data_IF_412260311031
#
_entry.id   IF_412260311031
#
_cell.length_a   1.000
_cell.length_b   1.000
_cell.length_c   1.000
_cell.angle_alpha   90.00
_cell.angle_beta   90.00
_cell.angle_gamma   90.00
#
_symmetry.space_group_name_H-M   'P 1'
#
loop_
_entity.id
_entity.type
_entity.pdbx_description
1 polymer ?
#
# COMPACT_ATOMS: atom_id res chain seq x y z
N UNK A 1 -23.74 -26.00 -0.17
CA UNK A 1 -22.13 -25.64 -0.34
C UNK A 1 -22.72 -23.90 -1.67
N UNK A 2 -22.67 -23.03 -0.91
CA UNK A 2 -22.84 -21.78 -1.94
C UNK A 2 -21.25 -21.39 -3.07
N UNK A 3 -21.76 -21.57 -3.97
CA UNK A 3 -19.88 -21.19 -4.84
C UNK A 3 -19.56 -19.74 -4.38
N UNK A 4 -18.35 -19.84 -3.47
CA UNK A 4 -17.82 -18.29 -3.41
C UNK A 4 -17.80 -17.64 -4.76
N UNK A 5 -19.02 -16.94 -4.74
CA UNK A 5 -18.92 -15.71 -5.94
C UNK A 5 -17.64 -14.97 -5.74
N UNK A 6 -16.62 -14.76 -6.86
CA UNK A 6 -15.25 -14.09 -6.56
C UNK A 6 -15.84 -12.46 -6.84
N UNK A 7 -14.81 -11.71 -6.11
CA UNK A 7 -15.22 -10.31 -6.30
C UNK A 7 -15.73 -9.75 -7.50
N UNK A 8 -16.50 -9.02 -7.75
CA UNK A 8 -16.97 -8.15 -8.64
C UNK A 8 -16.28 -7.05 -9.25
N UNK A 9 -15.29 -7.38 -10.02
CA UNK A 9 -13.89 -6.38 -10.44
C UNK A 9 -14.59 -5.22 -11.07
N UNK A 10 -15.56 -5.12 -12.02
CA UNK A 10 -16.95 -4.09 -12.91
C UNK A 10 -16.92 -2.84 -11.28
N UNK A 11 -17.97 -3.55 -10.08
CA UNK A 11 -18.28 -2.72 -9.35
C UNK A 11 -16.89 -1.96 -8.51
N UNK A 12 -15.97 -3.10 -8.30
CA UNK A 12 -15.09 -2.55 -7.19
C UNK A 12 -14.02 -1.31 -7.75
N UNK A 13 -14.23 -1.54 -9.14
CA UNK A 13 -13.36 -0.53 -10.24
C UNK A 13 -14.12 0.95 -9.88
N UNK A 14 -15.27 0.42 -10.22
CA UNK A 14 -16.17 1.73 -10.24
C UNK A 14 -16.37 2.76 -8.70
N UNK A 15 -16.42 1.74 -8.11
CA UNK A 15 -15.96 2.52 -6.80
C UNK A 15 -15.23 2.89 -6.33
N UNK A 16 -13.79 2.67 -6.47
CA UNK A 16 -12.24 3.13 -6.26
C UNK A 16 -11.74 3.55 -7.37
N UNK A 17 -12.04 3.07 -8.59
CA UNK A 17 -11.34 3.72 -9.87
C UNK A 17 -9.92 3.38 -9.35
N UNK A 18 -8.93 3.75 -10.51
CA UNK A 18 -7.41 3.84 -10.54
C UNK A 18 -6.87 4.66 -10.39
N UNK A 19 -5.61 4.31 -8.72
CA UNK A 19 -4.45 5.25 -8.72
C UNK A 19 -3.88 5.32 -10.56
N UNK A 20 -3.07 6.82 -10.46
CA UNK A 20 -2.09 6.93 -11.29
C UNK A 20 -2.37 6.64 -12.60
N UNK A 21 -3.60 6.50 -12.88
CA UNK A 21 -3.96 6.29 -14.25
C UNK A 21 -3.07 6.70 -15.62
N UNK A 22 -2.76 7.88 -14.63
CA UNK A 22 -2.18 9.05 -15.92
C UNK A 22 -0.51 8.22 -16.08
N UNK A 23 -0.30 7.50 -15.30
CA UNK A 23 0.87 6.85 -15.14
C UNK A 23 0.52 5.41 -16.15
N UNK A 24 -0.02 5.12 -15.62
CA UNK A 24 -0.38 3.91 -16.11
C UNK A 24 -0.35 3.97 -17.81
N UNK A 25 -0.82 5.22 -18.23
CA UNK A 25 -1.08 5.46 -19.41
C UNK A 25 -0.29 6.36 -20.38
N UNK A 26 0.77 6.44 -19.32
CA UNK A 26 2.15 7.17 -20.05
C UNK A 26 3.25 6.06 -19.91
N UNK A 27 3.48 5.33 -19.69
CA UNK A 27 4.06 3.69 -19.50
C UNK A 27 3.27 3.08 -20.75
N UNK A 28 2.70 2.69 -20.65
CA UNK A 28 2.01 2.22 -21.95
C UNK A 28 1.91 3.20 -23.27
N UNK A 29 1.70 4.60 -23.56
CA UNK A 29 1.81 4.84 -24.77
C UNK A 29 3.83 4.81 -24.87
N UNK A 30 4.00 5.08 -24.14
CA UNK A 30 5.57 4.84 -24.47
C UNK A 30 6.33 3.48 -24.83
N UNK A 31 5.33 2.51 -24.01
CA UNK A 31 5.67 1.14 -24.40
C UNK A 31 5.43 0.57 -25.76
N UNK A 32 3.98 1.06 -26.37
CA UNK A 32 3.78 1.12 -27.93
C UNK A 32 4.65 1.99 -28.55
N UNK A 33 5.17 3.10 -28.62
CA UNK A 33 5.72 4.03 -28.84
C UNK A 33 6.91 3.33 -29.11
N UNK A 34 7.85 2.69 -28.47
CA UNK A 34 9.00 1.83 -28.51
C UNK A 34 8.83 0.67 -29.42
N UNK A 35 7.21 -0.22 -29.08
CA UNK A 35 7.38 -1.55 -29.80
C UNK A 35 6.87 -1.09 -31.38
N UNK A 36 6.84 0.24 -31.79
CA UNK A 36 6.37 0.14 -32.84
C UNK A 36 7.92 0.75 -33.59
N UNK A 37 8.52 1.24 -32.74
CA UNK A 37 9.78 1.69 -33.31
C UNK A 37 10.75 0.44 -33.70
N UNK A 38 10.20 -0.38 -32.71
CA UNK A 38 11.26 -1.45 -32.98
C UNK A 38 10.95 -2.04 -34.19
N UNK A 39 9.05 -2.00 -34.46
CA UNK A 39 9.30 -3.25 -35.10
C UNK A 39 8.88 -2.59 -36.79
N UNK A 40 8.98 -0.99 -36.54
CA UNK A 40 9.37 -0.17 -38.15
C UNK A 40 11.42 -0.68 -38.66
N UNK A 41 11.63 -0.78 -37.32
CA UNK A 41 13.32 -0.51 -37.95
C UNK A 41 13.70 -2.05 -38.28
N UNK A 42 12.57 -3.29 -37.87
CA UNK A 42 12.68 -4.29 -38.24
C UNK A 42 12.13 -4.46 -39.95
N UNK A 43 10.72 -3.92 -39.88
CA UNK A 43 10.66 -3.80 -41.39
C UNK A 43 11.55 -2.55 -42.14
N UNK A 44 11.66 -2.24 -42.08
CA UNK A 44 12.66 -1.30 -43.09
C UNK A 44 13.81 -1.45 -42.79
N UNK A 45 14.59 -2.62 -42.17
CA UNK A 45 16.15 -2.51 -42.10
C UNK A 45 16.97 -2.51 -42.89
N UNK A 46 17.04 -2.64 -44.03
CA UNK A 46 17.42 -2.58 -45.45
C UNK A 46 17.75 -1.36 -46.08
N UNK A 47 16.55 -0.58 -46.12
CA UNK A 47 16.58 0.87 -46.37
C UNK A 47 17.14 1.51 -45.69
N UNK A 48 17.11 1.30 -44.26
CA UNK A 48 17.42 2.10 -42.95
C UNK A 48 19.19 2.29 -42.74
N UNK A 49 19.53 1.06 -43.01
CA UNK A 49 21.05 0.77 -43.27
C UNK A 49 21.49 1.29 -44.58
N UNK A 50 21.29 1.43 -45.83
CA UNK A 50 21.20 1.86 -46.90
C UNK A 50 21.47 3.48 -46.45
N UNK A 51 20.29 4.23 -45.94
CA UNK A 51 20.60 5.19 -45.76
C UNK A 51 21.53 6.11 -44.41
N UNK A 52 21.41 5.25 -43.48
CA UNK A 52 22.41 5.23 -42.27
C UNK A 52 23.87 4.94 -42.44
N UNK A 53 24.34 4.36 -43.63
CA UNK A 53 25.50 4.30 -44.35
C UNK A 53 26.09 5.47 -45.03
N UNK A 54 25.05 5.85 -46.10
CA UNK A 54 25.22 7.30 -46.76
C UNK A 54 25.87 8.17 -46.43
N UNK A 55 24.86 8.60 -44.39
CA UNK A 55 25.10 9.35 -43.78
C UNK A 55 26.49 9.42 -43.13
N UNK A 56 27.00 8.10 -43.09
CA UNK A 56 27.98 7.76 -41.90
C UNK A 56 28.70 6.62 -42.56
N UNK A 57 29.66 7.47 -44.18
CA UNK A 57 30.66 6.59 -45.20
C UNK A 57 31.79 6.33 -44.59
N UNK A 58 31.99 6.87 -43.29
CA UNK A 58 33.21 6.77 -42.77
C UNK A 58 33.12 5.27 -41.51
N UNK A 59 32.37 5.20 -41.61
CA UNK A 59 32.08 3.90 -40.22
C UNK A 59 32.12 2.80 -41.51
N UNK A 60 32.19 1.70 -40.60
CA UNK A 60 32.34 0.04 -41.81
C UNK A 60 30.92 -0.74 -41.51
N UNK A 61 30.22 -0.55 -42.90
CA UNK A 61 29.33 -1.43 -42.98
C UNK A 61 28.32 -2.49 -41.40
N UNK A 62 29.62 -3.28 -41.00
CA UNK A 62 29.15 -3.96 -39.79
C UNK A 62 28.90 -3.45 -38.79
N UNK A 63 29.73 -2.10 -38.43
CA UNK A 63 29.49 -1.35 -36.85
C UNK A 63 27.77 -0.88 -37.12
N UNK A 64 27.64 -0.48 -38.50
CA UNK A 64 26.30 0.09 -38.44
C UNK A 64 25.25 -0.93 -38.62
N UNK A 65 25.36 -1.46 -39.11
CA UNK A 65 24.38 -2.98 -38.69
C UNK A 65 24.54 -3.50 -37.40
N UNK A 66 25.43 -3.44 -36.46
CA UNK A 66 25.13 -3.72 -35.18
C UNK A 66 24.54 -2.96 -34.67
N UNK A 67 25.07 -1.47 -34.69
CA UNK A 67 24.42 -0.05 -34.14
C UNK A 67 22.77 -0.07 -34.50
N UNK A 68 22.18 -0.60 -35.86
CA UNK A 68 20.84 -0.76 -35.83
C UNK A 68 20.47 -1.90 -35.22
N UNK A 69 20.97 -3.10 -35.56
CA UNK A 69 20.30 -3.96 -34.50
C UNK A 69 19.79 -4.07 -33.06
N UNK A 70 21.18 -3.28 -32.50
CA UNK A 70 21.06 -2.74 -31.31
C UNK A 70 20.14 -2.16 -30.76
N UNK A 71 19.79 -1.07 -31.38
CA UNK A 71 18.49 -0.17 -31.32
C UNK A 71 17.35 -0.99 -31.19
N UNK A 72 17.28 -1.41 -32.47
CA UNK A 72 16.06 -2.65 -32.31
C UNK A 72 15.77 -3.47 -31.15
N UNK A 73 16.73 -3.90 -30.73
CA UNK A 73 16.89 -4.85 -29.34
C UNK A 73 16.37 -3.83 -27.90
N UNK A 74 17.56 -2.40 -27.81
CA UNK A 74 16.52 -1.72 -26.90
C UNK A 74 15.33 -1.12 -27.18
N UNK A 75 14.85 -1.01 -28.17
CA UNK A 75 13.64 -0.26 -28.04
C UNK A 75 12.31 -1.36 -27.60
N UNK A 76 12.73 -3.02 -29.04
CA UNK A 76 12.14 -3.71 -27.92
C UNK A 76 12.04 -4.15 -26.32
N UNK A 77 13.26 -4.52 -25.70
CA UNK A 77 13.49 -4.92 -24.10
C UNK A 77 12.50 -3.61 -23.35
N UNK A 78 13.30 -2.35 -23.90
CA UNK A 78 12.45 -1.26 -23.01
C UNK A 78 11.01 -1.20 -23.04
N UNK A 79 10.28 -1.68 -24.24
CA UNK A 79 8.59 -2.10 -24.36
C UNK A 79 7.90 -3.05 -23.17
N UNK A 80 9.23 -4.00 -23.48
CA UNK A 80 8.53 -4.89 -22.42
C UNK A 80 8.40 -4.49 -20.85
N UNK A 81 9.81 -3.67 -20.80
CA UNK A 81 9.78 -3.08 -19.37
C UNK A 81 8.85 -2.78 -19.02
N UNK A 82 8.39 -1.89 -19.99
CA UNK A 82 7.17 -0.51 -19.23
C UNK A 82 5.93 -1.01 -19.24
N UNK A 83 5.80 -1.95 -20.35
CA UNK A 83 4.15 -2.77 -20.13
C UNK A 83 4.19 -3.55 -18.90
N UNK A 84 5.65 -4.31 -18.38
CA UNK A 84 5.63 -4.98 -17.02
C UNK A 84 5.23 -3.89 -16.06
N UNK A 85 5.99 -2.73 -16.23
CA UNK A 85 5.93 -2.16 -15.21
C UNK A 85 4.34 -1.48 -15.26
N UNK A 86 3.69 -0.82 -16.03
CA UNK A 86 2.31 -0.81 -15.89
C UNK A 86 1.48 -1.74 -15.76
N UNK A 87 1.59 -3.25 -16.00
CA UNK A 87 0.95 -3.88 -15.56
C UNK A 87 1.08 -4.45 -14.14
N UNK A 88 2.06 -4.33 -13.12
CA UNK A 88 2.46 -4.10 -12.25
C UNK A 88 1.90 -3.04 -11.25
N UNK A 89 1.68 -1.76 -11.64
CA UNK A 89 1.18 -0.92 -11.24
C UNK A 89 -0.24 -0.63 -11.34
N UNK A 90 -0.65 -1.29 -12.20
CA UNK A 90 -2.24 -1.67 -12.15
C UNK A 90 -2.64 -2.92 -11.13
N UNK A 91 -1.92 -3.84 -11.34
CA UNK A 91 -2.23 -5.13 -10.50
C UNK A 91 -2.10 -4.70 -8.77
N UNK A 92 -1.00 -3.49 -8.69
CA UNK A 92 -0.55 -3.20 -7.18
C UNK A 92 -1.91 -2.12 -7.02
N UNK A 93 -2.57 -1.43 -7.81
CA UNK A 93 -3.17 -0.09 -7.67
C UNK A 93 -4.84 -0.56 -6.88
N UNK A 94 -5.15 -1.52 -7.38
CA UNK A 94 -6.49 -1.80 -6.51
C UNK A 94 -6.61 -3.09 -6.59
N UNK A 95 -6.26 -4.60 -7.27
CA UNK A 95 -6.27 -6.03 -6.76
C UNK A 95 -5.53 -5.85 -5.63
N UNK A 96 -4.31 -6.28 -5.61
CA UNK A 96 -3.70 -6.12 -4.35
C UNK A 96 -4.41 -5.66 -3.54
N UNK A 97 -4.23 -4.27 -3.27
CA UNK A 97 -5.30 -3.83 -2.32
C UNK A 97 -5.92 -4.18 -1.53
N UNK A 98 -7.04 -4.40 -2.23
CA UNK A 98 -8.02 -5.00 -2.28
C UNK A 98 -8.24 -6.04 -1.22
N UNK A 99 -7.50 -7.44 -2.41
CA UNK A 99 -7.02 -8.91 -1.45
C UNK A 99 -5.88 -8.63 -0.23
N UNK A 100 -5.25 -7.56 -0.34
CA UNK A 100 -4.88 -7.21 1.16
C UNK A 100 -5.52 -6.68 2.68
N UNK A 101 -6.66 -6.36 2.22
CA UNK A 101 -7.53 -5.77 2.62
C UNK A 101 -8.35 -7.14 3.82
N UNK A 102 -8.76 -8.16 2.72
CA UNK A 102 -9.46 -8.82 2.78
C UNK A 102 -8.31 -9.92 3.93
N UNK A 103 -7.11 -10.15 3.65
CA UNK A 103 -6.18 -10.79 4.23
C UNK A 103 -5.57 -9.71 6.29
N UNK A 104 -5.91 -8.63 6.29
CA UNK A 104 -5.84 -8.25 7.10
C UNK A 104 -6.88 -8.35 7.92
N UNK A 105 -8.31 -8.41 7.55
CA UNK A 105 -9.53 -8.68 8.23
C UNK A 105 -9.46 -9.80 8.69
N UNK A 106 -9.35 -11.11 7.67
CA UNK A 106 -9.09 -11.97 8.32
C UNK A 106 -7.90 -12.36 9.18
N UNK A 107 -7.01 -11.82 9.47
CA UNK A 107 -5.58 -11.89 10.66
C UNK A 107 -6.63 -11.58 12.19
N UNK A 108 -7.54 -11.34 12.31
CA UNK A 108 -8.42 -10.50 13.44
C UNK A 108 -9.46 -11.63 13.65
N UNK A 109 -9.21 -12.30 14.97
CA UNK A 109 -9.99 -13.64 15.04
C UNK A 109 -11.31 -13.24 15.44
N UNK A 110 -12.01 -12.48 16.14
CA UNK A 110 -13.04 -12.11 16.58
C UNK A 110 -13.43 -10.55 16.52
N UNK A 111 -14.63 -10.68 15.08
CA UNK A 111 -14.79 -9.24 14.62
C UNK A 111 -16.60 -9.02 15.62
N UNK A 112 -17.03 -9.95 16.29
CA UNK A 112 -18.64 -9.87 17.21
C UNK A 112 -18.26 -8.85 18.13
N UNK A 113 -17.46 -9.44 18.93
CA UNK A 113 -16.36 -8.68 20.18
C UNK A 113 -16.32 -7.16 19.48
N UNK A 114 -15.69 -6.59 18.31
CA UNK A 114 -15.41 -5.28 18.25
C UNK A 114 -16.48 -4.22 18.61
N UNK A 115 -15.86 -3.50 18.86
CA UNK A 115 -16.87 -1.93 19.02
C UNK A 115 -16.41 -0.62 18.55
N UNK A 116 -15.09 -0.50 18.36
CA UNK A 116 -14.26 0.20 17.94
C UNK A 116 -12.90 -0.03 17.35
N UNK A 117 -12.69 0.01 15.72
CA UNK A 117 -11.78 0.08 15.03
C UNK A 117 -11.30 1.05 14.30
N UNK A 118 -10.02 1.60 14.27
CA UNK A 118 -8.90 2.52 13.54
C UNK A 118 -8.67 2.29 12.12
N UNK A 119 -9.21 2.61 11.31
CA UNK A 119 -8.06 2.63 9.86
C UNK A 119 -7.65 3.96 10.11
N UNK A 120 -5.88 3.52 10.03
CA UNK A 120 -4.87 4.59 10.28
C UNK A 120 -4.53 4.64 8.83
N UNK A 121 -4.19 5.87 8.16
CA UNK A 121 -4.16 6.56 6.91
C UNK A 121 -5.36 5.91 5.82
N UNK A 122 -6.57 6.25 5.77
CA UNK A 122 -7.70 5.26 5.44
C UNK A 122 -7.77 5.27 3.76
N UNK A 123 -6.77 6.72 3.33
CA UNK A 123 -6.69 6.98 1.54
C UNK A 123 -7.98 6.79 1.03
N UNK A 124 -8.45 5.75 -0.06
CA UNK A 124 -9.18 5.17 -0.54
C UNK A 124 -10.45 4.53 -0.05
N UNK A 125 -10.01 4.38 1.60
CA UNK A 125 -11.24 3.46 1.89
C UNK A 125 -11.41 1.49 1.89
N UNK A 126 -10.71 1.11 1.07
CA UNK A 126 -10.42 -0.08 0.84
C UNK A 126 -10.51 -0.69 2.19
N UNK A 127 -9.77 -0.47 2.70
CA UNK A 127 -9.32 -1.09 3.93
C UNK A 127 -10.42 -1.36 4.94
N UNK A 128 -10.88 0.55 5.26
CA UNK A 128 -12.07 0.87 5.52
C UNK A 128 -13.19 0.32 6.05
N UNK A 129 -13.38 0.12 4.49
CA UNK A 129 -14.59 -0.36 3.59
C UNK A 129 -14.49 -2.05 4.05
N UNK A 130 -13.58 -2.66 4.23
CA UNK A 130 -13.14 -4.16 4.02
C UNK A 130 -13.77 -4.83 5.75
N UNK A 131 -13.36 -3.38 6.81
CA UNK A 131 -13.68 -3.87 7.79
C UNK A 131 -15.02 -3.70 8.16
N UNK A 132 -15.36 -2.47 7.66
CA UNK A 132 -16.79 -2.20 7.54
C UNK A 132 -17.64 -3.28 7.22
N UNK A 133 -17.48 -3.99 5.76
CA UNK A 133 -18.39 -5.23 5.71
C UNK A 133 -18.04 -6.34 6.38
N UNK A 134 -16.73 -6.40 7.24
CA UNK A 134 -16.88 -7.81 8.32
C UNK A 134 -17.69 -7.08 9.45
N UNK A 135 -17.54 -6.18 9.95
CA UNK A 135 -18.27 -5.87 11.06
C UNK A 135 -19.67 -5.79 10.97
N UNK A 136 -20.38 -5.70 9.57
CA UNK A 136 -22.08 -5.82 9.17
C UNK A 136 -22.10 -7.42 8.91
N UNK A 137 -21.11 -8.04 8.44
CA UNK A 137 -21.63 -9.39 8.62
C UNK A 137 -21.52 -10.34 9.78
N UNK A 138 -20.80 -9.82 10.20
CA UNK A 138 -20.74 -10.37 12.04
C UNK A 138 -21.87 -9.79 12.84
N UNK A 139 -22.70 -9.33 11.83
CA UNK A 139 -24.07 -8.40 13.06
C UNK A 139 -23.24 -7.81 13.95
N UNK A 140 -22.31 -7.21 14.12
CA UNK A 140 -21.85 -6.02 15.31
C UNK A 140 -22.49 -4.93 15.05
N UNK A 141 -22.44 -4.22 16.48
CA UNK A 141 -22.88 -2.96 16.59
C UNK A 141 -21.77 -2.15 16.80
N UNK A 142 -20.41 -2.45 16.29
CA UNK A 142 -19.27 -1.86 16.36
C UNK A 142 -18.98 -0.61 14.90
N UNK A 143 -18.09 0.03 14.97
CA UNK A 143 -17.66 1.02 14.29
C UNK A 143 -16.21 1.24 13.78
N UNK A 144 -16.16 1.23 12.91
CA UNK A 144 -14.33 1.59 11.69
C UNK A 144 -14.82 2.94 11.79
N UNK A 145 -13.33 3.79 12.41
CA UNK A 145 -13.15 5.17 12.48
C UNK A 145 -11.98 5.04 11.11
N UNK A 146 -11.94 5.89 9.98
CA UNK A 146 -10.84 6.28 9.10
C UNK A 146 -10.60 7.62 9.46
N UNK A 147 -8.82 7.61 9.18
CA UNK A 147 -8.26 8.63 9.65
C UNK A 147 -7.33 9.06 8.22
N UNK A 148 -7.33 10.31 7.80
CA UNK A 148 -6.43 11.11 7.23
C UNK A 148 -5.93 12.13 7.18
N UNK A 149 -4.82 12.21 6.34
CA UNK A 149 -4.14 13.85 6.83
C UNK A 149 -4.80 14.94 5.80
N UNK A 150 -5.78 14.99 5.10
CA UNK A 150 -6.58 15.53 4.18
C UNK A 150 -8.35 14.97 4.32
N UNK A 151 -8.93 15.90 4.16
CA UNK A 151 -10.41 16.20 4.41
C UNK A 151 -10.81 15.73 3.45
N UNK A 152 -10.44 16.12 1.86
CA UNK A 152 -10.72 15.54 0.99
C UNK A 152 -11.22 14.05 0.99
N UNK A 153 -10.03 13.65 1.40
CA UNK A 153 -9.86 11.96 0.80
C UNK A 153 -10.53 11.62 2.27
N UNK A 154 -10.84 12.18 3.52
CA UNK A 154 -11.55 11.40 4.71
C UNK A 154 -13.11 11.62 3.83
N UNK A 155 -13.70 12.68 3.10
CA UNK A 155 -15.00 12.59 2.73
C UNK A 155 -15.03 11.70 1.50
N UNK A 156 -14.41 11.52 0.70
CA UNK A 156 -14.22 10.69 -0.35
C UNK A 156 -14.31 8.97 0.03
N UNK A 157 -13.59 9.05 1.37
CA UNK A 157 -13.60 7.38 1.91
C UNK A 157 -15.12 7.05 2.32
N UNK A 158 -15.27 8.20 3.07
CA UNK A 158 -17.33 7.41 3.06
C UNK A 158 -17.81 7.75 2.19
N UNK A 159 -18.38 8.84 0.88
CA UNK A 159 -18.51 8.82 -0.25
C UNK A 159 -18.43 6.90 -0.83
N UNK A 160 -17.40 6.42 -0.65
CA UNK A 160 -17.11 5.06 -0.74
C UNK A 160 -17.69 4.30 -0.17
N UNK A 161 -17.48 4.50 1.21
CA UNK A 161 -18.86 3.44 2.12
C UNK A 161 -20.18 3.59 1.83
N UNK A 162 -20.81 4.44 1.52
CA UNK A 162 -22.30 4.74 0.97
C UNK A 162 -22.76 3.78 -0.23
N UNK A 163 -21.34 3.76 -1.20
CA UNK A 163 -21.37 3.12 -2.71
C UNK A 163 -21.45 1.74 -1.96
N UNK A 164 -20.82 1.15 -1.02
CA UNK A 164 -20.31 -0.47 -0.54
C UNK A 164 -22.07 -0.74 0.48
N UNK A 165 -22.34 0.52 0.62
CA UNK A 165 -24.04 -0.25 1.65
C UNK A 165 -23.46 -0.16 2.89
N UNK A 166 -22.19 0.75 3.28
CA UNK A 166 -21.44 0.63 4.48
C UNK A 166 -21.38 1.66 5.58
N UNK A 167 -21.78 2.58 4.75
CA UNK A 167 -22.00 3.79 5.84
C UNK A 167 -22.42 4.36 7.38
N UNK A 168 -23.50 3.92 7.65
CA UNK A 168 -23.65 3.16 8.83
C UNK A 168 -22.45 2.76 10.05
N UNK A 169 -21.69 2.02 9.73
CA UNK A 169 -20.23 1.85 10.32
C UNK A 169 -19.49 2.83 10.24
N UNK A 170 -19.19 3.14 9.13
CA UNK A 170 -17.81 4.33 9.19
C UNK A 170 -18.33 5.41 9.47
N UNK A 171 -16.91 6.08 10.31
CA UNK A 171 -16.77 7.79 10.15
C UNK A 171 -15.36 8.11 9.98
N UNK A 172 -14.80 9.46 9.51
CA UNK A 172 -13.95 9.56 8.81
C UNK A 172 -13.69 10.59 9.24
N UNK A 173 -12.68 11.11 10.30
CA UNK A 173 -12.31 11.97 10.87
C UNK A 173 -10.37 12.70 10.15
N UNK A 174 -10.34 13.51 10.05
CA UNK A 174 -9.28 14.29 9.61
C UNK A 174 -7.83 13.82 11.00
N UNK A 175 -6.82 13.47 10.75
CA UNK A 175 -5.72 13.99 11.62
C UNK A 175 -4.28 13.51 11.00
N UNK A 176 -3.36 13.45 12.28
CA UNK A 176 -1.90 12.84 11.55
C UNK A 176 -1.57 11.20 12.38
N UNK A 177 -1.01 10.84 11.91
CA UNK A 177 -1.15 9.16 12.79
C UNK A 177 -0.03 9.62 13.55
N UNK A 178 1.19 10.61 13.93
CA UNK A 178 2.27 11.08 14.46
C UNK A 178 1.44 11.46 15.96
N UNK A 179 -0.09 11.95 15.81
CA UNK A 179 -0.61 12.25 16.61
C UNK A 179 -2.35 12.31 16.86
N UNK A 180 -2.45 10.81 17.20
CA UNK A 180 -4.05 10.41 16.79
C UNK A 180 -4.56 11.34 17.30
N UNK A 181 -5.50 11.87 17.00
CA UNK A 181 -6.88 12.51 18.20
C UNK A 181 -7.73 11.84 18.65
N UNK A 182 -7.32 10.77 19.23
CA UNK A 182 -8.38 9.76 20.25
C UNK A 182 -7.47 9.63 21.36
N UNK A 183 -8.38 9.26 22.60
CA UNK A 183 -7.79 9.11 23.56
C UNK A 183 -6.91 7.60 23.57
N UNK A 184 -5.99 7.50 24.85
CA UNK A 184 -5.51 6.33 25.48
C UNK A 184 -6.13 4.79 25.01
N UNK A 185 -6.27 3.83 24.67
CA UNK A 185 -6.47 2.49 25.21
C UNK A 185 -8.45 2.52 24.56
N UNK A 186 -8.03 3.38 23.58
CA UNK A 186 -9.93 3.46 23.35
C UNK A 186 -10.50 2.63 21.78
N UNK A 187 -8.90 2.01 20.94
CA UNK A 187 -9.67 0.85 19.99
C UNK A 187 -9.40 -0.64 20.12
N UNK A 188 -10.25 -1.33 20.12
CA UNK A 188 -10.40 -2.77 19.83
C UNK A 188 -9.53 -3.53 19.33
N UNK A 189 -9.35 -2.81 18.01
CA UNK A 189 -8.75 -3.26 17.00
C UNK A 189 -8.40 -1.64 16.06
N UNK A 190 -6.96 -1.64 15.50
CA UNK A 190 -6.29 -0.96 14.63
C UNK A 190 -5.61 -1.78 13.31
N UNK A 191 -5.94 -0.74 12.05
CA UNK A 191 -4.95 -1.61 10.84
C UNK A 191 -4.62 0.03 10.50
N UNK A 192 -3.87 -0.43 9.23
CA UNK A 192 -3.40 0.28 8.83
C UNK A 192 -2.39 0.26 7.06
N UNK A 193 -2.69 0.20 6.16
CA UNK A 193 -2.59 -0.44 4.72
C UNK A 193 -1.10 1.01 4.11
N UNK A 194 0.35 0.55 4.21
CA UNK A 194 1.03 1.25 3.59
C UNK A 194 0.91 2.59 3.57
N UNK A 195 0.84 2.95 4.89
CA UNK A 195 0.71 4.62 5.02
C UNK A 195 1.64 4.97 6.39
N UNK A 196 2.11 4.19 6.99
CA UNK A 196 3.24 4.01 8.05
C UNK A 196 4.29 4.43 7.54
N UNK A 197 5.34 3.41 6.86
CA UNK A 197 6.03 3.61 6.30
C UNK A 197 6.18 4.70 4.97
N UNK A 198 5.36 5.66 4.66
CA UNK A 198 4.82 7.09 4.35
C UNK A 198 5.79 8.28 4.88
N UNK A 199 5.49 7.82 6.52
CA UNK A 199 6.00 9.16 7.30
C UNK A 199 7.28 9.55 7.14
N UNK A 200 7.72 10.79 6.95
CA UNK A 200 8.89 11.29 7.62
C UNK A 200 9.59 11.49 6.05
N UNK A 201 9.16 10.55 4.61
CA UNK A 201 10.01 10.31 3.49
C UNK A 201 10.30 11.89 2.67
N UNK A 202 9.81 12.79 3.04
CA UNK A 202 10.04 14.03 2.79
C UNK A 202 11.55 14.53 3.44
N UNK A 203 12.00 14.38 4.56
CA UNK A 203 12.97 14.68 5.89
C UNK A 203 14.39 14.33 6.05
N UNK A 204 14.93 13.03 5.30
CA UNK A 204 15.86 12.51 5.16
C UNK A 204 15.58 11.22 6.23
N UNK A 205 16.57 10.47 6.19
CA UNK A 205 16.45 8.83 6.78
C UNK A 205 16.15 8.81 7.97
N UNK A 206 17.27 9.28 8.50
CA UNK A 206 17.64 9.68 10.08
C UNK A 206 15.60 9.86 10.97
N UNK A 207 15.36 10.96 10.31
CA UNK A 207 14.07 11.83 10.69
C UNK A 207 12.75 10.72 9.74
N UNK A 208 12.78 10.21 9.36
CA UNK A 208 12.07 9.34 8.81
C UNK A 208 11.66 8.26 10.01
N UNK A 209 12.79 7.63 10.17
CA UNK A 209 12.67 6.53 11.20
C UNK A 209 12.07 6.93 12.71
N UNK A 210 12.50 8.48 12.91
CA UNK A 210 11.42 8.83 14.10
C UNK A 210 10.12 9.34 14.04
N UNK A 211 9.54 9.53 12.86
CA UNK A 211 8.74 9.83 12.48
C UNK A 211 7.87 8.63 12.23
N UNK A 212 8.21 7.47 11.73
CA UNK A 212 7.56 6.12 11.53
C UNK A 212 7.62 5.28 13.33
N UNK A 213 8.72 5.89 13.72
CA UNK A 213 8.27 5.38 15.27
C UNK A 213 7.70 5.95 16.32
N UNK A 214 7.22 7.09 16.19
CA UNK A 214 6.15 8.03 16.96
C UNK A 214 4.93 7.45 16.46
N UNK A 215 4.64 7.31 14.95
CA UNK A 215 3.21 7.06 14.74
C UNK A 215 2.68 5.11 15.10
N UNK A 216 4.09 4.95 15.49
CA UNK A 216 3.37 3.14 15.95
C UNK A 216 3.75 3.47 17.46
N UNK A 217 4.12 3.99 18.08
CA UNK A 217 3.64 4.41 19.06
C UNK A 217 2.07 4.56 19.86
N UNK A 218 2.09 5.69 18.80
CA UNK A 218 0.31 6.23 18.88
C UNK A 218 -0.31 5.21 18.76
N UNK A 219 0.10 4.29 17.73
CA UNK A 219 -1.18 3.24 17.56
C UNK A 219 -1.52 2.31 18.60
N UNK A 220 0.24 1.97 19.35
CA UNK A 220 -0.02 1.58 20.48
C UNK A 220 -0.81 1.91 21.79
N UNK A 221 -0.93 3.36 21.56
CA UNK A 221 -1.37 4.17 22.71
C UNK A 221 -2.50 4.13 22.59
N UNK A 222 -3.08 4.30 21.46
CA UNK A 222 -4.84 4.56 21.30
C UNK A 222 -5.53 2.75 21.29
N UNK A 223 -4.87 1.48 21.29
CA UNK A 223 -5.03 0.26 21.20
C UNK A 223 -5.09 -0.19 22.78
N UNK A 224 -6.31 -0.62 23.02
CA UNK A 224 -6.57 -1.14 23.90
C UNK A 224 -5.93 -2.49 24.65
N UNK A 225 -5.50 -2.55 26.11
CA UNK A 225 -4.99 -3.89 26.41
C UNK A 225 -6.08 -4.84 25.51
N UNK A 226 -5.00 -6.36 25.53
CA UNK A 226 -5.83 -6.70 24.90
C UNK A 226 -6.26 -6.70 23.29
N UNK A 227 -6.03 -5.09 22.77
CA UNK A 227 -6.22 -5.09 21.38
C UNK A 227 -5.43 -5.54 20.56
N UNK A 228 -5.68 -5.80 19.27
CA UNK A 228 -5.08 -6.00 17.93
C UNK A 228 -4.47 -4.77 16.88
N UNK A 229 -3.73 -5.13 16.84
CA UNK A 229 -2.76 -4.14 15.49
C UNK A 229 -2.47 -4.86 14.15
N UNK A 230 -3.35 -4.71 13.03
CA UNK A 230 -2.84 -5.11 11.58
C UNK A 230 -2.21 -4.20 10.70
N UNK A 231 -1.24 -4.25 10.36
CA UNK A 231 -0.42 -3.47 9.73
C UNK A 231 0.50 -3.88 8.57
N UNK A 232 -0.11 -3.22 6.97
CA UNK A 232 0.43 -4.00 5.99
C UNK A 232 1.29 -2.79 5.27
N UNK A 233 2.83 -3.06 5.42
CA UNK A 233 3.39 -2.16 4.86
C UNK A 233 4.49 -2.99 3.68
N UNK A 234 5.42 -1.79 3.38
CA UNK A 234 6.43 -2.52 1.84
C UNK A 234 7.65 -2.83 2.80
N UNK A 235 8.29 -1.28 3.69
CA UNK A 235 10.28 -1.26 3.04
C UNK A 235 10.11 -1.86 5.04
N UNK A 236 9.56 -1.08 5.55
CA UNK A 236 9.86 -0.76 7.08
C UNK A 236 9.35 -2.03 8.29
N UNK A 237 8.73 -3.25 7.71
CA UNK A 237 8.19 -4.43 8.40
C UNK A 237 9.52 -4.63 9.58
N UNK A 238 10.99 -5.06 9.08
CA UNK A 238 11.95 -5.36 9.71
C UNK A 238 11.99 -4.72 11.27
N UNK A 239 11.93 -3.23 10.92
CA UNK A 239 11.95 -2.20 12.15
C UNK A 239 10.84 -2.28 13.14
N UNK A 240 9.28 -2.61 12.03
CA UNK A 240 8.36 -2.32 13.44
C UNK A 240 8.24 -3.33 14.00
N UNK A 241 8.58 -4.73 13.21
CA UNK A 241 8.96 -6.02 13.91
C UNK A 241 9.49 -5.98 15.17
N UNK A 242 10.44 -5.65 15.25
CA UNK A 242 11.98 -4.96 16.38
C UNK A 242 10.87 -4.28 17.55
N UNK A 243 11.04 -2.98 17.12
CA UNK A 243 10.24 -2.15 17.91
C UNK A 243 8.92 -2.36 18.98
N UNK A 244 8.18 -3.46 18.38
CA UNK A 244 7.02 -4.01 18.72
C UNK A 244 7.73 -4.95 20.08
N UNK A 245 8.58 -5.39 19.52
CA UNK A 245 9.07 -6.59 20.71
C UNK A 245 9.77 -5.81 21.83
N UNK A 246 10.42 -4.86 21.28
CA UNK A 246 11.44 -3.80 22.41
C UNK A 246 10.32 -2.79 23.48
N UNK A 247 8.97 -2.78 22.40
CA UNK A 247 7.74 -2.62 23.29
C UNK A 247 7.02 -3.39 23.95
N UNK A 248 7.67 -4.56 24.19
CA UNK A 248 6.66 -6.09 24.65
C UNK A 248 5.80 -6.39 24.05
N UNK A 249 4.70 -6.03 23.44
CA UNK A 249 3.96 -6.74 22.54
C UNK A 249 3.96 -7.90 22.46
N UNK A 250 2.77 -8.63 22.24
CA UNK A 250 2.30 -10.06 22.17
C UNK A 250 2.27 -10.32 21.10
N UNK A 251 2.41 -11.57 20.45
CA UNK A 251 1.84 -12.23 19.02
C UNK A 251 2.10 -11.36 18.30
N UNK A 252 3.62 -10.99 18.35
CA UNK A 252 4.06 -10.35 16.96
C UNK A 252 4.51 -11.26 15.90
N UNK A 253 3.72 -11.59 14.85
CA UNK A 253 3.52 -12.32 13.52
C UNK A 253 4.32 -11.42 12.29
N UNK A 254 4.68 -11.90 11.87
CA UNK A 254 5.25 -11.25 10.56
C UNK A 254 4.48 -12.36 9.52
N UNK A 255 3.87 -11.96 8.19
CA UNK A 255 3.53 -12.82 7.03
C UNK A 255 4.44 -13.10 6.07
N UNK A 256 4.16 -14.22 5.07
CA UNK A 256 4.90 -14.44 3.98
C UNK A 256 4.69 -12.91 3.45
N UNK A 257 5.97 -13.12 2.57
CA UNK A 257 6.68 -12.17 1.71
C UNK A 257 5.34 -12.09 0.69
N UNK A 258 4.93 -10.91 -0.03
CA UNK A 258 3.87 -10.28 -0.73
C UNK A 258 4.94 -9.00 -1.75
N UNK A 259 4.48 -9.38 -2.55
CA UNK A 259 5.43 -8.28 -3.58
C UNK A 259 4.29 -7.36 -4.08
N UNK A 260 4.50 -6.20 -3.60
CA UNK A 260 3.72 -4.49 -3.82
C UNK A 260 4.39 -3.79 -4.59
N UNK A 261 4.24 -3.17 -5.74
CA UNK A 261 4.62 -2.30 -6.32
C UNK A 261 6.28 -2.50 -6.98
N UNK A 262 6.37 -4.09 -7.24
CA UNK A 262 7.81 -4.38 -7.46
C UNK A 262 8.70 -4.57 -6.20
N UNK A 263 8.04 -4.16 -4.95
CA UNK A 263 8.57 -4.40 -3.09
C UNK A 263 8.46 -5.45 -2.87
N UNK A 264 8.96 -5.79 -1.69
CA UNK A 264 8.76 -6.99 -0.39
C UNK A 264 8.11 -6.40 -0.06
N UNK A 265 6.68 -6.59 0.86
CA UNK A 265 5.42 -5.86 1.86
C UNK A 265 5.03 -7.26 2.19
N UNK A 266 5.29 -7.15 3.66
CA UNK A 266 4.71 -8.17 4.52
C UNK A 266 3.08 -7.43 5.73
N UNK A 267 2.60 -8.17 6.39
CA UNK A 267 1.34 -7.87 7.37
C UNK A 267 2.09 -8.40 8.10
N UNK A 268 2.09 -7.09 9.61
CA UNK A 268 2.85 -7.50 10.77
C UNK A 268 1.09 -7.59 11.47
N UNK A 269 1.10 -8.66 12.44
CA UNK A 269 0.09 -8.52 13.50
C UNK A 269 0.89 -8.68 14.79
N UNK A 270 -0.09 -7.65 15.63
CA UNK A 270 0.38 -7.50 17.42
C UNK A 270 -0.87 -7.63 18.02
N UNK A 271 -0.80 -8.28 19.66
CA UNK A 271 -1.18 -8.15 20.08
C UNK A 271 -0.95 -6.94 21.35
N UNK A 272 -1.89 -6.10 21.96
CA UNK A 272 -1.12 -5.34 23.83
C UNK A 272 -1.65 -5.86 24.66
N UNK A 273 -0.59 -6.41 25.55
CA UNK A 273 -0.81 -7.02 26.61
C UNK A 273 -2.11 -6.74 27.29
N UNK A 274 -2.78 -7.37 28.25
CA UNK A 274 -3.76 -7.12 28.98
C UNK A 274 -3.23 -6.68 30.45
N UNK A 275 -2.35 -6.66 30.71
CA UNK A 275 -1.33 -6.26 31.73
C UNK A 275 0.15 -6.30 31.98
N UNK A 276 1.10 -5.25 32.05
CA UNK A 276 2.05 -4.99 32.32
C UNK A 276 2.05 -4.88 33.57
N UNK A 277 3.11 -5.97 34.38
CA UNK A 277 2.81 -6.04 35.30
C UNK A 277 2.99 -5.28 36.96
N UNK A 278 1.83 -4.61 37.39
CA UNK A 278 1.22 -3.93 38.39
C UNK A 278 1.82 -2.36 37.90
N UNK A 279 2.66 -2.31 36.89
CA UNK A 279 3.26 -0.61 36.60
C UNK A 279 2.79 -0.11 35.44
N UNK A 280 1.82 0.94 35.78
CA UNK A 280 1.38 1.70 34.29
C UNK A 280 2.78 1.85 33.71
N UNK A 281 2.85 1.62 31.76
CA UNK A 281 3.56 1.62 31.25
C UNK A 281 4.00 3.00 31.25
N UNK A 282 4.85 3.63 31.78
CA UNK A 282 5.33 4.83 31.49
C UNK A 282 5.93 4.78 29.83
N UNK A 283 5.40 6.02 29.41
CA UNK A 283 6.25 5.71 27.90
C UNK A 283 7.23 6.41 28.11
N UNK A 284 7.98 5.40 27.66
CA UNK A 284 9.17 5.49 27.54
C UNK A 284 9.56 6.97 26.98
N UNK A 285 10.32 7.86 27.62
CA UNK A 285 10.84 9.10 26.75
C UNK A 285 11.81 8.67 26.07
N UNK A 286 11.34 8.82 24.60
CA UNK A 286 12.52 8.64 23.54
C UNK A 286 12.96 10.07 23.10
N UNK A 287 12.59 10.79 24.21
CA UNK A 287 13.68 12.10 23.67
C UNK A 287 15.13 11.75 24.91
N UNK A 288 15.29 10.74 25.44
CA UNK A 288 16.48 10.39 26.28
C UNK A 288 17.70 9.99 25.34
N UNK A 289 17.48 9.63 24.22
CA UNK A 289 18.16 8.54 23.40
C UNK A 289 18.33 9.17 22.25
N UNK A 290 17.95 10.76 21.88
CA UNK A 290 18.91 11.37 20.80
C UNK A 290 19.64 12.56 21.72
N UNK A 291 20.98 11.85 21.40
CA UNK A 291 22.43 12.52 21.22
C UNK A 291 23.20 11.79 19.97
#
# INVERSE_FOLDING_TARGET
MGKAVGPDWRQIYSIYGTDEWQTIAFLVFHALLFAILSFLLLLYFAPFLCTLHSLLPALPLYLVRFAAGFSGSVFSLSSLCLLFSAANLLYSSLPLRWLMAQRMVSAVPNWSAVRNALDVGCGRGILLNAVALQLKKEGSSGRVVGLDRKRETAVAALRRAGAEGVQEYVTCREGDARRLPFPDSYFDVVVSAVHLSGLGKRRGDSTAAAERGRGLVEVVRVLKPGGICVLWDLACVPEFAQRLKEMRMEEVRVSERVTAYMASSHIVSFRKPLTLNGEAVQPMDWRANIC
#
